data_IF_429572950476
#
_entry.id   IF_429572950476
#
_cell.length_a   1.000
_cell.length_b   1.000
_cell.length_c   1.000
_cell.angle_alpha   90.00
_cell.angle_beta   90.00
_cell.angle_gamma   90.00
#
_symmetry.space_group_name_H-M   'P 1'
#
loop_
_entity.id
_entity.type
_entity.pdbx_description
1 polymer ?
#
# COMPACT_ATOMS: atom_id res chain seq x y z
N UNK A 1 1.12 32.10 5.28
CA UNK A 1 -0.08 32.73 4.38
C UNK A 1 -1.53 31.63 4.56
N UNK A 2 -1.27 30.36 4.60
CA UNK A 2 -2.57 29.50 5.12
C UNK A 2 -3.70 29.24 3.69
N UNK A 3 -3.81 29.32 3.21
CA UNK A 3 -4.43 29.87 1.92
C UNK A 3 -5.16 28.65 1.48
N UNK A 4 -4.00 27.36 1.59
CA UNK A 4 -3.95 26.23 1.36
C UNK A 4 -4.99 25.27 2.42
N UNK A 5 -5.01 25.92 3.26
CA UNK A 5 -5.62 25.50 4.74
C UNK A 5 -7.00 25.78 4.87
N UNK A 6 -8.03 25.66 3.26
CA UNK A 6 -9.57 26.37 3.76
C UNK A 6 -10.12 24.88 3.57
N UNK A 7 -11.25 24.79 4.75
CA UNK A 7 -12.53 24.06 4.59
C UNK A 7 -13.25 23.38 3.51
N UNK A 8 -13.27 24.12 2.59
CA UNK A 8 -13.80 23.89 1.30
C UNK A 8 -12.46 22.93 0.29
N UNK A 9 -11.08 23.20 0.78
CA UNK A 9 -10.05 22.80 -0.46
C UNK A 9 -9.84 21.43 0.22
N UNK A 10 -9.77 20.94 2.15
CA UNK A 10 -9.76 19.91 2.35
C UNK A 10 -10.81 18.84 2.14
N UNK A 11 -12.52 19.55 2.25
CA UNK A 11 -13.40 18.53 1.37
C UNK A 11 -13.57 17.74 0.34
N UNK A 12 -12.48 18.66 -0.88
CA UNK A 12 -11.97 17.97 -1.88
C UNK A 12 -10.73 17.37 -2.10
N UNK A 13 -10.26 17.03 -0.94
CA UNK A 13 -9.06 15.93 -1.12
C UNK A 13 -9.73 14.87 -0.96
N UNK A 14 -9.69 13.68 -2.17
CA UNK A 14 -9.77 12.47 -1.90
C UNK A 14 -8.67 11.59 -1.28
N UNK A 15 -9.13 11.35 0.20
CA UNK A 15 -8.38 10.05 0.38
C UNK A 15 -8.35 8.89 -0.47
N UNK A 16 -6.73 8.26 -0.38
CA UNK A 16 -6.46 6.85 -1.30
C UNK A 16 -7.57 5.73 -0.75
N UNK A 17 -8.11 4.76 -1.22
CA UNK A 17 -9.07 3.69 -1.29
C UNK A 17 -9.06 2.78 0.15
N UNK A 18 -7.67 2.59 0.00
CA UNK A 18 -7.01 2.34 2.12
C UNK A 18 -7.13 2.82 2.60
N UNK A 19 -7.83 3.54 2.75
CA UNK A 19 -7.55 5.52 4.20
C UNK A 19 -9.19 5.69 4.69
N UNK A 20 -8.89 5.69 6.09
CA UNK A 20 -10.48 6.07 6.24
C UNK A 20 -10.01 7.68 6.30
N UNK A 21 -11.09 8.48 6.18
CA UNK A 21 -11.09 10.30 6.11
C UNK A 21 -11.54 10.69 7.31
N UNK A 22 -11.38 11.07 8.13
CA UNK A 22 -11.57 12.04 9.16
C UNK A 22 -12.59 12.85 8.66
N UNK A 23 -13.24 13.19 10.23
CA UNK A 23 -14.63 14.31 9.23
C UNK A 23 -14.11 16.03 9.21
N UNK A 24 -13.01 15.69 9.79
CA UNK A 24 -12.21 17.18 8.97
C UNK A 24 -11.46 17.33 7.56
N UNK A 25 -11.43 15.98 7.19
CA UNK A 25 -10.67 15.53 5.93
C UNK A 25 -9.64 15.38 5.89
N UNK A 26 -8.65 14.69 7.13
CA UNK A 26 -7.55 14.09 7.07
C UNK A 26 -7.36 12.97 7.15
N UNK A 27 -6.22 12.10 6.19
CA UNK A 27 -6.75 10.65 5.91
C UNK A 27 -5.84 9.84 7.25
N UNK A 28 -6.77 9.26 7.95
CA UNK A 28 -5.56 8.10 8.59
C UNK A 28 -5.61 6.55 7.54
N UNK A 29 -4.89 5.56 8.28
CA UNK A 29 -4.92 3.97 7.48
C UNK A 29 -6.51 3.69 7.81
N UNK A 30 -6.77 3.01 7.27
CA UNK A 30 -8.31 2.51 7.59
C UNK A 30 -8.45 1.28 8.73
N UNK A 31 -7.03 0.93 9.31
CA UNK A 31 -6.95 -0.28 10.15
C UNK A 31 -6.98 0.63 11.46
N UNK A 32 -6.72 1.98 11.62
CA UNK A 32 -6.46 3.04 12.48
C UNK A 32 -8.22 3.29 12.59
N UNK A 33 -9.08 2.40 12.01
CA UNK A 33 -10.68 3.31 12.00
C UNK A 33 -11.38 1.80 13.81
N UNK A 34 -11.67 2.26 14.58
CA UNK A 34 -11.90 1.41 16.06
C UNK A 34 -10.95 1.10 16.25
N UNK A 35 -9.51 1.58 16.17
CA UNK A 35 -8.68 0.63 16.86
C UNK A 35 -8.46 0.84 18.61
N UNK A 36 -8.73 2.38 19.31
CA UNK A 36 -9.04 2.40 20.42
C UNK A 36 -8.13 3.69 20.74
N UNK A 37 -7.18 3.94 19.98
CA UNK A 37 -6.34 4.84 20.19
C UNK A 37 -6.90 6.28 19.07
N UNK A 38 -6.96 7.35 19.56
CA UNK A 38 -7.29 8.79 19.22
C UNK A 38 -6.20 9.12 17.49
N UNK A 39 -6.40 8.62 16.59
CA UNK A 39 -5.67 9.11 15.43
C UNK A 39 -6.16 10.37 14.92
N UNK A 40 -7.15 10.20 14.65
CA UNK A 40 -7.94 12.18 13.68
C UNK A 40 -7.66 13.06 14.86
N UNK A 41 -7.21 14.33 14.83
CA UNK A 41 -7.58 14.88 15.50
C UNK A 41 -9.26 15.59 16.38
N UNK A 42 -10.50 15.53 15.47
CA UNK A 42 -11.44 15.20 15.84
C UNK A 42 -11.96 14.06 16.60
N UNK A 43 -11.37 12.92 16.25
CA UNK A 43 -11.68 11.34 16.74
C UNK A 43 -12.85 10.49 16.52
N UNK A 44 -12.70 11.09 15.00
CA UNK A 44 -13.90 10.41 14.09
C UNK A 44 -13.40 9.10 13.48
N UNK A 45 -12.38 8.51 13.60
CA UNK A 45 -11.78 7.20 13.63
C UNK A 45 -12.19 6.49 14.75
N UNK A 46 -12.84 6.93 16.18
CA UNK A 46 -13.66 6.14 17.01
C UNK A 46 -14.27 6.33 17.36
N UNK A 47 -15.45 7.28 16.22
CA UNK A 47 -16.77 7.36 16.50
C UNK A 47 -17.66 5.97 16.11
N UNK A 48 -18.70 5.64 15.82
CA UNK A 48 -19.82 4.83 15.46
C UNK A 48 -19.17 3.16 14.94
N UNK A 49 -18.49 2.81 15.98
CA UNK A 49 -17.76 1.69 15.32
C UNK A 49 -18.97 0.14 15.92
N UNK A 50 -19.78 0.21 14.88
CA UNK A 50 -20.62 -0.56 15.02
C UNK A 50 -20.61 -2.10 14.89
N UNK A 51 -19.20 -3.09 15.76
CA UNK A 51 -19.24 -3.77 15.68
C UNK A 51 -18.25 -4.37 16.68
N UNK A 52 -18.11 -5.97 17.49
CA UNK A 52 -17.67 -6.44 18.30
C UNK A 52 -15.63 -6.56 17.47
N UNK A 53 -15.03 -4.97 17.28
CA UNK A 53 -13.75 -5.47 17.65
C UNK A 53 -13.46 -4.80 19.03
N UNK A 54 -12.53 -6.10 19.50
CA UNK A 54 -12.57 -5.79 21.20
C UNK A 54 -11.06 -4.95 21.22
N UNK A 55 -10.76 -3.34 21.79
CA UNK A 55 -9.83 -3.39 22.54
C UNK A 55 -9.06 -4.14 22.85
N UNK A 56 -7.55 -3.49 22.42
CA UNK A 56 -6.34 -3.99 22.99
C UNK A 56 -5.60 -3.12 23.25
N UNK A 57 -5.56 -2.25 24.29
CA UNK A 57 -4.82 -1.43 24.99
C UNK A 57 -4.53 -2.02 25.98
N UNK A 58 -2.87 -2.61 26.64
CA UNK A 58 -2.51 -2.70 27.51
C UNK A 58 -1.53 -2.13 28.34
N UNK A 59 -1.58 -1.29 28.80
CA UNK A 59 -0.11 -0.82 29.59
C UNK A 59 -0.65 -1.54 30.87
N UNK A 60 0.49 -2.75 31.09
CA UNK A 60 1.39 -3.01 32.59
C UNK A 60 0.34 -3.43 33.76
N UNK A 61 0.46 -4.37 33.92
CA UNK A 61 0.42 -5.12 35.40
C UNK A 61 0.47 -6.87 35.34
N UNK A 62 1.45 -7.30 35.89
CA UNK A 62 1.36 -9.03 36.44
C UNK A 62 0.22 -9.00 37.55
N UNK A 63 -0.61 -9.85 37.25
CA UNK A 63 -1.46 -10.58 38.13
C UNK A 63 -1.81 -12.34 37.75
N UNK A 64 -1.10 -12.98 38.45
CA UNK A 64 -1.07 -14.71 38.61
C UNK A 64 -2.44 -14.63 39.06
N UNK A 65 -3.17 -16.31 38.79
CA UNK A 65 -3.94 -17.37 39.67
C UNK A 65 -4.42 -18.04 38.75
N UNK A 66 -4.39 -19.58 39.00
CA UNK A 66 -4.64 -20.38 38.20
C UNK A 66 -6.09 -20.93 38.43
N UNK A 67 -6.04 -22.40 37.13
CA UNK A 67 -7.27 -23.19 36.73
C UNK A 67 -8.68 -23.50 36.84
N UNK A 68 -9.63 -23.48 36.02
CA UNK A 68 -9.46 -25.16 35.11
C UNK A 68 -11.11 -25.02 34.31
N UNK A 69 -10.31 -25.83 33.10
CA UNK A 69 -11.55 -26.41 32.89
C UNK A 69 -12.49 -25.46 31.55
N UNK A 70 -12.15 -25.92 30.64
CA UNK A 70 -13.29 -25.70 29.42
C UNK A 70 -13.95 -24.37 28.40
N UNK A 71 -12.91 -24.20 27.12
CA UNK A 71 -12.63 -24.10 25.64
C UNK A 71 -11.57 -23.85 25.39
N UNK A 72 -11.36 -25.25 25.12
CA UNK A 72 -9.52 -25.81 24.30
C UNK A 72 -10.22 -25.21 22.63
N UNK A 73 -10.19 -23.95 22.40
CA UNK A 73 -9.82 -23.48 21.13
C UNK A 73 -8.36 -23.95 20.84
N UNK A 74 -8.03 -25.05 20.32
CA UNK A 74 -6.40 -25.52 19.70
C UNK A 74 -5.69 -24.01 19.81
N UNK A 75 -4.85 -24.19 20.25
CA UNK A 75 -3.29 -23.10 20.26
C UNK A 75 -2.70 -23.73 18.47
N UNK A 76 -3.05 -22.71 17.95
CA UNK A 76 -3.02 -22.43 16.65
C UNK A 76 -2.48 -20.79 16.61
N UNK A 77 -1.52 -20.25 17.59
CA UNK A 77 -0.63 -19.41 17.52
C UNK A 77 -0.04 -18.79 16.53
N UNK A 78 0.14 -17.94 15.43
CA UNK A 78 0.75 -17.18 14.57
C UNK A 78 1.45 -17.76 13.79
N UNK A 79 1.33 -18.89 12.60
CA UNK A 79 1.92 -18.80 11.41
C UNK A 79 1.36 -18.23 10.87
N UNK A 80 1.10 -17.13 10.60
CA UNK A 80 0.51 -16.39 9.68
C UNK A 80 1.15 -15.41 9.09
N UNK A 81 1.61 -14.45 8.01
CA UNK A 81 2.26 -13.39 7.92
C UNK A 81 1.33 -12.15 7.72
N UNK A 82 1.69 -11.16 7.93
CA UNK A 82 0.59 -10.09 7.77
C UNK A 82 1.34 -9.10 5.67
N UNK A 83 0.77 -8.86 5.63
CA UNK A 83 1.17 -7.99 4.29
C UNK A 83 1.90 -6.81 5.04
N UNK A 84 3.17 -5.86 4.11
CA UNK A 84 3.56 -5.06 4.82
C UNK A 84 2.98 -3.88 3.98
N UNK A 85 2.47 -2.41 4.25
CA UNK A 85 2.75 -1.17 3.65
C UNK A 85 3.74 -0.85 3.13
N UNK A 86 4.60 -1.21 1.53
CA UNK A 86 5.75 -0.85 1.06
C UNK A 86 5.21 0.11 0.23
N UNK A 87 6.00 1.60 -0.55
CA UNK A 87 5.60 2.14 -0.80
C UNK A 87 5.80 1.56 -2.60
N UNK A 88 4.59 1.90 -3.27
CA UNK A 88 4.48 1.99 -4.64
C UNK A 88 4.10 -0.24 -5.13
N UNK A 89 4.39 -0.77 -4.09
CA UNK A 89 4.43 -2.34 -3.79
C UNK A 89 3.26 -2.85 -3.78
N UNK A 90 2.64 -3.43 -4.80
CA UNK A 90 1.41 -4.59 -4.70
C UNK A 90 1.48 -6.01 -4.48
N UNK A 91 0.64 -6.46 -4.42
CA UNK A 91 0.74 -7.71 -3.88
C UNK A 91 -0.24 -8.55 -5.24
N UNK A 92 0.15 -10.07 -5.45
CA UNK A 92 -1.09 -10.64 -6.16
C UNK A 92 -0.89 -12.50 -5.54
N UNK A 93 -1.52 -13.19 -6.00
CA UNK A 93 -1.22 -14.58 -5.82
C UNK A 93 -0.89 -15.20 -7.01
N UNK A 94 0.00 -16.09 -7.67
CA UNK A 94 0.29 -16.75 -9.15
C UNK A 94 -0.84 -17.48 -9.71
N UNK A 95 -1.27 -16.62 -10.95
CA UNK A 95 -1.77 -16.67 -11.49
C UNK A 95 -3.37 -15.92 -11.45
N UNK A 96 -3.26 -14.81 -10.22
CA UNK A 96 -4.32 -14.13 -10.39
C UNK A 96 -3.80 -12.62 -10.44
N UNK A 97 -5.39 -11.87 -11.27
CA UNK A 97 -5.12 -10.26 -11.51
C UNK A 97 -5.39 -10.08 -9.79
N UNK A 98 -6.23 -10.80 -8.98
CA UNK A 98 -6.64 -9.62 -7.61
C UNK A 98 -5.47 -9.12 -6.74
N UNK A 99 -5.77 -7.58 -6.28
CA UNK A 99 -4.68 -7.54 -5.89
C UNK A 99 -5.01 -7.61 -4.36
N UNK A 100 -3.83 -7.86 -3.03
CA UNK A 100 -4.07 -7.96 -2.48
C UNK A 100 -4.22 -6.89 -1.30
N UNK A 101 -5.06 -6.63 -0.35
CA UNK A 101 -4.94 -5.30 0.66
C UNK A 101 -3.70 -5.83 1.48
N UNK A 102 -3.00 -4.26 1.96
CA UNK A 102 -2.44 -4.33 2.82
C UNK A 102 -2.83 -4.88 3.92
N UNK A 103 -2.13 -5.83 5.01
CA UNK A 103 -2.53 -6.49 6.26
C UNK A 103 -3.23 -7.35 6.36
N UNK A 104 -3.06 -7.76 5.32
CA UNK A 104 -3.75 -9.36 4.82
C UNK A 104 -2.82 -10.33 5.39
N UNK A 105 -3.83 -11.11 5.92
CA UNK A 105 -3.33 -12.13 7.20
C UNK A 105 -2.97 -13.55 5.85
N UNK A 106 -1.51 -14.34 5.39
CA UNK A 106 -1.15 -14.80 5.03
C UNK A 106 -0.67 -15.98 5.48
N UNK A 107 -1.20 -17.12 4.83
CA UNK A 107 -1.16 -18.23 5.87
C UNK A 107 0.78 -18.84 5.62
N UNK A 108 1.23 -19.48 6.52
CA UNK A 108 2.63 -19.66 6.38
C UNK A 108 2.32 -21.10 5.23
N UNK A 109 3.85 -20.67 4.20
CA UNK A 109 4.05 -21.60 3.53
C UNK A 109 3.59 -21.00 2.41
N UNK A 110 2.93 -19.94 2.04
CA UNK A 110 2.24 -19.34 0.98
C UNK A 110 3.41 -18.35 0.58
N UNK A 111 3.19 -18.09 -1.02
CA UNK A 111 3.95 -17.24 -1.93
C UNK A 111 3.17 -16.12 -2.37
N UNK A 112 3.63 -15.15 -1.91
CA UNK A 112 2.76 -13.74 -2.73
C UNK A 112 3.98 -13.42 -3.54
N UNK A 113 3.39 -12.82 -4.95
CA UNK A 113 4.07 -12.30 -6.06
C UNK A 113 4.40 -10.54 -5.66
N UNK A 114 5.09 -10.06 -5.62
CA UNK A 114 5.15 -8.31 -5.49
C UNK A 114 5.74 -8.19 -6.95
N UNK A 115 4.98 -6.58 -7.04
CA UNK A 115 4.59 -6.33 -8.70
C UNK A 115 4.27 -4.85 -7.94
N UNK A 116 4.70 -3.54 -8.82
CA UNK A 116 4.75 -2.30 -8.43
C UNK A 116 3.70 -1.68 -9.11
N UNK A 117 3.14 -0.70 -8.77
CA UNK A 117 1.96 0.14 -9.27
C UNK A 117 2.29 0.77 -10.14
N UNK A 118 1.20 1.45 -10.83
CA UNK A 118 1.63 2.58 -12.01
C UNK A 118 2.06 3.67 -11.67
N UNK A 119 3.41 4.19 -12.41
CA UNK A 119 4.31 5.00 -12.13
C UNK A 119 5.36 4.85 -11.37
N UNK A 120 5.94 3.44 -11.02
CA UNK A 120 7.21 2.86 -10.55
C UNK A 120 7.86 1.71 -11.68
N UNK A 121 8.84 1.72 -11.28
CA UNK A 121 9.75 0.62 -11.42
C UNK A 121 9.95 0.32 -10.99
N UNK A 122 9.79 -1.97 -11.71
CA UNK A 122 10.11 -2.52 -10.74
C UNK A 122 11.76 -3.20 -11.04
N UNK A 123 12.34 -3.12 -10.09
CA UNK A 123 14.03 -3.34 -10.46
C UNK A 123 14.58 -4.79 -10.24
N UNK A 124 13.89 -6.04 -9.74
CA UNK A 124 13.74 -7.04 -9.90
C UNK A 124 12.64 -7.60 -10.56
N UNK A 125 12.94 -8.51 -11.51
CA UNK A 125 11.63 -9.01 -12.01
C UNK A 125 11.11 -9.99 -12.03
N UNK A 126 11.92 -10.87 -11.17
CA UNK A 126 11.42 -12.10 -10.46
C UNK A 126 11.52 -11.67 -8.59
N UNK A 127 10.18 -10.88 -8.14
CA UNK A 127 10.27 -10.37 -6.76
C UNK A 127 9.13 -11.01 -6.06
N UNK A 128 8.73 -12.13 -4.71
CA UNK A 128 7.79 -12.68 -4.15
C UNK A 128 8.31 -13.00 -2.82
N UNK A 129 7.27 -13.12 -1.70
CA UNK A 129 7.98 -12.95 -0.84
C UNK A 129 6.74 -14.98 -0.51
N UNK A 130 7.75 -15.00 0.80
CA UNK A 130 7.15 -16.00 1.60
C UNK A 130 6.85 -16.22 2.69
N UNK A 131 5.91 -16.71 3.02
CA UNK A 131 6.10 -16.46 4.80
C UNK A 131 6.40 -18.05 5.23
N UNK A 132 6.79 -17.66 5.94
CA UNK A 132 7.61 -18.62 6.93
C UNK A 132 6.74 -18.86 7.85
N UNK A 133 7.35 -20.39 8.36
CA UNK A 133 6.85 -21.12 9.69
C UNK A 133 6.57 -20.07 11.48
N UNK A 134 7.91 -19.04 11.14
CA UNK A 134 7.59 -18.25 12.41
C UNK A 134 6.47 -16.70 11.69
N UNK A 135 5.84 -16.87 10.92
CA UNK A 135 5.08 -15.70 11.25
C UNK A 135 5.64 -14.43 10.30
N UNK A 136 6.84 -14.72 9.88
CA UNK A 136 8.05 -13.64 9.00
C UNK A 136 8.04 -13.99 7.52
N UNK A 137 8.23 -12.96 6.67
CA UNK A 137 8.56 -12.93 5.52
C UNK A 137 10.18 -12.71 5.03
N UNK A 138 9.98 -13.62 4.05
CA UNK A 138 11.45 -13.69 3.18
C UNK A 138 11.48 -12.72 2.63
N UNK A 139 12.57 -11.37 2.90
CA UNK A 139 12.62 -10.36 2.16
C UNK A 139 13.80 -10.28 1.59
N UNK A 140 14.02 -10.65 0.41
CA UNK A 140 15.24 -10.34 -0.23
C UNK A 140 16.20 -9.27 -0.94
N UNK A 141 15.18 -8.05 -0.91
CA UNK A 141 15.14 -6.73 -1.31
C UNK A 141 14.23 -5.69 0.06
N UNK A 142 15.32 -4.83 0.17
CA UNK A 142 14.98 -3.66 1.01
C UNK A 142 13.85 -2.59 0.25
N UNK A 143 14.07 -2.26 -1.57
CA UNK A 143 13.41 -1.67 -2.16
C UNK A 143 12.86 -2.21 -3.10
N UNK A 144 11.95 -2.51 -3.65
CA UNK A 144 11.25 -3.06 -4.47
C UNK A 144 10.95 -2.74 -6.32
N UNK A 145 10.49 -1.19 -5.66
CA UNK A 145 9.79 -0.39 -6.29
C UNK A 145 10.39 1.42 -5.92
N UNK A 146 10.91 1.81 -7.56
CA UNK A 146 11.25 3.47 -7.18
C UNK A 146 10.39 3.75 -8.42
N UNK A 147 10.13 5.30 -7.59
CA UNK A 147 8.82 6.22 -8.59
C UNK A 147 9.40 6.86 -9.60
N UNK A 148 8.76 6.64 -10.74
CA UNK A 148 8.95 7.08 -11.78
C UNK A 148 8.04 8.26 -11.84
N UNK A 149 7.03 8.95 -11.53
CA UNK A 149 6.41 9.56 -11.81
C UNK A 149 4.89 9.80 -11.97
N UNK A 150 4.09 10.60 -12.44
CA UNK A 150 2.63 10.76 -12.75
C UNK A 150 2.47 9.62 -14.34
N UNK A 151 1.73 8.68 -13.86
CA UNK A 151 1.25 7.92 -15.25
C UNK A 151 -0.06 8.42 -15.58
N UNK A 152 -0.33 9.28 -16.87
CA UNK A 152 -1.53 9.45 -17.18
C UNK A 152 -2.24 8.70 -17.55
N UNK A 153 -2.96 8.20 -17.12
CA UNK A 153 -4.24 7.25 -17.69
C UNK A 153 -5.27 7.89 -18.04
N UNK A 154 -5.67 8.97 -18.13
CA UNK A 154 -6.77 9.94 -18.56
C UNK A 154 -5.93 10.09 -20.14
N UNK A 155 -6.69 10.03 -21.04
CA UNK A 155 -6.99 10.44 -22.32
C UNK A 155 -7.59 12.38 -22.50
N UNK A 156 -6.71 12.84 -21.78
CA UNK A 156 -6.80 14.20 -22.22
C UNK A 156 -5.58 14.75 -23.23
N UNK A 157 -6.45 14.95 -24.23
CA UNK A 157 -5.76 15.52 -25.00
C UNK A 157 -5.75 16.59 -25.24
N UNK A 158 -4.35 17.20 -24.69
CA UNK A 158 -4.06 18.87 -24.65
C UNK A 158 -3.83 19.51 -25.85
N UNK A 159 -4.83 20.30 -26.55
CA UNK A 159 -4.90 20.80 -27.54
C UNK A 159 -4.18 22.13 -27.62
N UNK A 160 -3.67 22.12 -28.30
CA UNK A 160 -2.89 23.58 -29.43
C UNK A 160 -3.17 23.04 -30.97
N UNK A 161 -3.98 24.11 -31.12
CA UNK A 161 -4.28 24.32 -33.02
C UNK A 161 -4.39 23.31 -33.81
N UNK A 162 -5.61 21.95 -33.22
CA UNK A 162 -6.75 21.30 -34.09
C UNK A 162 -6.19 20.63 -34.71
N UNK A 163 -5.19 19.86 -34.28
CA UNK A 163 -4.79 18.25 -34.96
C UNK A 163 -4.78 17.36 -33.71
N UNK A 164 -5.45 16.24 -33.93
CA UNK A 164 -5.42 14.84 -33.36
C UNK A 164 -4.35 14.88 -32.90
N UNK A 165 -3.21 14.79 -32.15
CA UNK A 165 -1.85 13.81 -31.99
C UNK A 165 -2.17 12.43 -30.90
N UNK A 166 -1.79 11.50 -31.31
CA UNK A 166 -1.72 10.23 -30.81
C UNK A 166 -1.01 10.07 -29.87
N UNK A 167 -1.11 10.38 -28.51
CA UNK A 167 -0.01 9.48 -27.87
C UNK A 167 1.26 9.92 -27.83
N UNK A 168 2.09 10.84 -27.28
CA UNK A 168 3.59 11.29 -27.06
C UNK A 168 4.23 12.19 -28.09
N UNK A 169 3.06 13.36 -28.70
CA UNK A 169 3.75 14.44 -29.20
C UNK A 169 4.02 15.28 -28.39
N UNK A 170 4.72 15.39 -27.14
CA UNK A 170 5.41 16.68 -26.69
C UNK A 170 6.57 16.53 -27.59
N UNK A 171 7.47 18.09 -27.85
CA UNK A 171 8.50 17.78 -28.84
C UNK A 171 9.96 17.41 -28.31
N UNK A 172 9.99 16.79 -26.71
CA UNK A 172 11.12 16.28 -25.76
C UNK A 172 10.46 15.43 -24.91
N UNK A 173 11.56 13.92 -25.30
CA UNK A 173 11.08 12.89 -23.93
C UNK A 173 12.30 12.84 -23.49
N UNK A 174 12.46 12.43 -22.09
CA UNK A 174 13.55 12.43 -21.78
C UNK A 174 13.04 10.90 -20.58
N UNK A 175 14.36 9.98 -20.95
CA UNK A 175 14.39 8.75 -20.59
C UNK A 175 15.50 8.34 -19.25
N UNK A 176 15.48 7.45 -18.57
CA UNK A 176 16.56 7.46 -17.85
C UNK A 176 16.50 5.81 -17.93
N UNK A 177 18.22 5.59 -18.49
CA UNK A 177 18.26 4.42 -19.01
C UNK A 177 19.32 3.22 -18.01
N UNK A 178 19.53 2.25 -17.91
CA UNK A 178 20.13 1.31 -17.80
C UNK A 178 21.07 0.57 -18.70
N UNK A 179 22.05 0.70 -18.65
CA UNK A 179 22.86 -0.72 -19.08
C UNK A 179 23.00 -1.84 -18.36
N UNK A 180 22.29 -2.76 -19.41
CA UNK A 180 22.59 -4.39 -19.15
C UNK A 180 23.91 -5.31 -19.77
N UNK A 181 24.92 -5.59 -18.68
CA UNK A 181 25.84 -6.13 -19.20
C UNK A 181 25.36 -7.79 -19.82
N UNK A 182 24.48 -8.68 -19.23
CA UNK A 182 23.92 -9.76 -20.09
C UNK A 182 24.01 -9.87 -21.23
N UNK A 183 23.15 -8.94 -21.50
CA UNK A 183 22.66 -8.88 -22.83
C UNK A 183 22.81 -7.71 -23.91
N UNK A 184 23.85 -7.20 -23.53
CA UNK A 184 24.54 -6.06 -23.96
C UNK A 184 23.20 -4.58 -24.63
N UNK A 185 21.97 -4.92 -24.03
CA UNK A 185 21.32 -3.57 -24.47
C UNK A 185 21.40 -2.68 -23.32
N UNK A 186 20.58 -1.48 -23.43
CA UNK A 186 19.58 -0.85 -22.55
C UNK A 186 18.57 -0.93 -22.18
N UNK A 187 17.79 -1.01 -20.98
CA UNK A 187 17.20 -1.22 -19.87
C UNK A 187 16.53 0.56 -19.47
N UNK A 188 15.38 0.59 -20.26
CA UNK A 188 14.49 2.02 -19.76
C UNK A 188 14.01 1.50 -18.34
N UNK A 189 14.26 2.58 -18.03
CA UNK A 189 13.75 2.67 -16.19
C UNK A 189 12.92 3.19 -15.80
N UNK A 190 12.42 4.46 -16.20
CA UNK A 190 11.66 5.30 -16.34
C UNK A 190 12.15 6.68 -17.35
N UNK A 191 10.75 7.08 -17.96
CA UNK A 191 10.62 7.90 -19.26
C UNK A 191 9.71 8.87 -19.39
N UNK A 192 9.25 9.99 -19.88
CA UNK A 192 8.32 11.12 -19.91
C UNK A 192 8.29 11.74 -21.12
N UNK A 193 7.59 12.17 -21.42
CA UNK A 193 7.83 14.06 -22.16
C UNK A 193 7.65 15.15 -21.41
N UNK A 194 8.40 16.24 -20.88
CA UNK A 194 8.59 17.18 -20.60
C UNK A 194 7.60 18.28 -20.92
#
# INVERSE_FOLDING_TARGET
DGSDETLALCEKVRCQNYTFRCNYGACVNKECKCDGVKQCADGSDEENCTGPFSISANTSTLKVVNNTTELKTESNKKNLCILPNLEGVIYSYEGSDAILSHGTLINHNRTVIESCEIGYHKVYPNSSRVCQNNGKWTSKYEKLCFKCGRSYIGHQLLIDNGKTAQVGTAPWNVGVYRFNKKYSNYDLICGGSI
#
